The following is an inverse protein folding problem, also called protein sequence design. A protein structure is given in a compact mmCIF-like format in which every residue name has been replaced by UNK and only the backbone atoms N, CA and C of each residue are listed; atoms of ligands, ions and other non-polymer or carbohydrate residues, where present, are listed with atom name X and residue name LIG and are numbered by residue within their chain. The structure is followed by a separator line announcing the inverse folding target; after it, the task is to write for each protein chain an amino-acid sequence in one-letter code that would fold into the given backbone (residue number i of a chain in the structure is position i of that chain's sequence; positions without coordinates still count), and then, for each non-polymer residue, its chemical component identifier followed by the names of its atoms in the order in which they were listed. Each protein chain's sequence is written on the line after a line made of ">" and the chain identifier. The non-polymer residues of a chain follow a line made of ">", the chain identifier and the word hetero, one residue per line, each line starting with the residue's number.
data_IF_995272821630
#
_entry.id   IF_995272821630
#
_cell.length_a   1.000
_cell.length_b   1.000
_cell.length_c   1.000
_cell.angle_alpha   90.00
_cell.angle_beta   90.00
_cell.angle_gamma   90.00
#
_symmetry.space_group_name_H-M   'P 1'
#
loop_
_entity.id
_entity.type
_entity.pdbx_description
1 polymer ?
#
# COMPACT_ATOMS: atom_id res chain seq x y z
N UNK A 1 13.17 7.00 -8.05
CA UNK A 1 12.85 6.62 -9.86
C UNK A 1 13.60 5.76 -9.32
N UNK A 2 12.42 4.28 -9.93
CA UNK A 2 13.06 2.93 -10.44
C UNK A 2 14.42 2.38 -10.67
N UNK A 3 15.59 1.69 -10.19
CA UNK A 3 16.49 1.77 -11.41
C UNK A 3 16.43 0.83 -12.19
N UNK A 4 17.65 0.50 -13.06
CA UNK A 4 17.67 -0.36 -14.63
C UNK A 4 17.60 -1.60 -14.33
N UNK A 5 18.33 -1.70 -12.68
CA UNK A 5 18.36 -3.51 -12.35
C UNK A 5 16.99 -4.04 -11.74
N UNK A 6 16.10 -3.16 -10.88
CA UNK A 6 14.71 -3.60 -10.54
C UNK A 6 13.58 -3.28 -11.34
N UNK A 7 13.56 -2.68 -12.06
CA UNK A 7 12.60 -2.17 -13.71
C UNK A 7 11.85 -4.11 -14.25
N UNK A 8 13.29 -4.55 -14.48
CA UNK A 8 12.92 -5.78 -15.18
C UNK A 8 12.08 -6.49 -14.13
N UNK A 9 12.62 -6.70 -13.33
CA UNK A 9 11.95 -7.51 -11.93
C UNK A 9 10.81 -7.63 -11.59
N UNK A 10 10.45 -6.16 -11.42
CA UNK A 10 8.88 -5.22 -10.76
C UNK A 10 8.31 -6.07 -12.20
N UNK A 11 8.59 -5.39 -13.51
CA UNK A 11 7.42 -5.97 -14.51
C UNK A 11 7.27 -7.48 -14.98
N UNK A 12 8.31 -8.22 -14.63
CA UNK A 12 8.24 -9.40 -14.60
C UNK A 12 7.30 -10.08 -13.30
N UNK A 13 6.90 -9.62 -12.34
CA UNK A 13 6.75 -10.41 -10.96
C UNK A 13 5.63 -9.45 -11.01
N UNK A 14 5.39 -8.52 -11.67
CA UNK A 14 4.01 -7.41 -11.02
C UNK A 14 2.72 -8.31 -11.57
N UNK A 15 2.07 -9.14 -12.75
CA UNK A 15 1.09 -9.84 -12.90
C UNK A 15 0.54 -10.74 -11.76
N UNK A 16 1.94 -11.69 -11.04
CA UNK A 16 1.83 -13.08 -10.44
C UNK A 16 1.50 -11.86 -9.24
N UNK A 17 2.06 -11.11 -8.76
CA UNK A 17 1.84 -10.04 -7.50
C UNK A 17 0.23 -9.77 -7.50
N UNK A 18 0.15 -9.00 -8.43
CA UNK A 18 -1.35 -8.18 -8.55
C UNK A 18 -2.66 -9.09 -8.39
N UNK A 19 -2.21 -10.74 -8.80
CA UNK A 19 -2.65 -11.64 -8.95
C UNK A 19 -3.31 -12.11 -7.11
N UNK A 20 -2.39 -11.97 -6.57
CA UNK A 20 -2.55 -12.14 -5.09
C UNK A 20 -2.36 -11.34 -4.48
N UNK A 21 -2.96 -9.68 -4.44
CA UNK A 21 -2.57 -9.00 -3.73
C UNK A 21 -3.44 -8.56 -2.81
N UNK A 22 -4.25 -9.38 -2.68
CA UNK A 22 -5.78 -9.65 -1.64
C UNK A 22 -5.26 -10.30 -0.86
N UNK A 23 -4.27 -11.29 -0.97
CA UNK A 23 -4.20 -12.34 -0.14
C UNK A 23 -2.96 -11.40 0.44
N UNK A 24 -2.39 -10.93 0.02
CA UNK A 24 -1.25 -10.33 0.72
C UNK A 24 -1.15 -9.38 1.60
N UNK A 25 -2.51 -8.52 1.24
CA UNK A 25 -2.92 -7.55 1.60
C UNK A 25 -3.34 -8.32 3.13
N UNK A 26 -4.03 -8.88 3.30
CA UNK A 26 -4.52 -10.25 4.33
C UNK A 26 -4.00 -10.46 5.30
N UNK A 27 -2.49 -11.11 5.10
CA UNK A 27 -1.37 -11.42 5.42
C UNK A 27 -0.44 -10.39 6.21
N UNK A 28 -0.83 -9.28 5.53
CA UNK A 28 0.21 -8.24 6.27
C UNK A 28 -0.50 -7.79 7.52
N UNK A 29 -1.72 -7.56 7.21
CA UNK A 29 -1.76 -6.67 8.05
C UNK A 29 -2.42 -7.55 9.41
N UNK A 30 -2.62 -9.21 8.97
CA UNK A 30 -2.78 -9.92 10.15
C UNK A 30 -1.31 -10.09 10.94
N UNK A 31 0.16 -9.75 10.25
CA UNK A 31 1.48 -9.53 10.95
C UNK A 31 1.15 -8.44 11.61
N UNK A 32 1.19 -7.62 10.96
CA UNK A 32 0.75 -5.92 11.29
C UNK A 32 0.16 -5.99 13.05
N UNK A 33 -0.95 -6.05 13.20
CA UNK A 33 -1.30 -6.18 14.50
C UNK A 33 -1.33 -7.03 15.18
N UNK A 34 -0.51 -8.40 15.12
CA UNK A 34 -0.33 -9.42 16.18
C UNK A 34 1.14 -8.63 16.76
N UNK A 35 1.81 -7.91 15.36
CA UNK A 35 3.47 -7.38 15.91
C UNK A 35 3.39 -5.85 16.94
N UNK A 36 2.43 -5.20 16.04
CA UNK A 36 1.78 -3.91 16.52
C UNK A 36 0.47 -3.28 16.95
N UNK A 37 0.24 -3.90 17.95
CA UNK A 37 -1.33 -4.07 18.30
C UNK A 37 -1.58 -2.64 19.05
N UNK A 38 -0.45 -1.32 19.32
CA UNK A 38 -0.56 -0.54 19.71
C UNK A 38 -1.54 0.55 18.50
N UNK A 39 -0.97 -0.01 17.35
CA UNK A 39 -1.53 0.48 16.28
C UNK A 39 -3.19 0.43 15.85
N UNK A 40 -3.49 -0.19 16.51
CA UNK A 40 -5.41 -0.05 16.96
C UNK A 40 -5.93 0.74 17.65
N UNK A 41 -5.01 1.27 18.49
CA UNK A 41 -5.74 2.48 19.47
C UNK A 41 -5.59 4.22 19.02
N UNK A 42 -6.14 3.81 17.51
CA UNK A 42 -6.42 5.14 17.08
C UNK A 42 -6.11 5.48 15.66
N UNK A 43 -4.97 4.70 15.02
CA UNK A 43 -4.45 4.86 13.67
C UNK A 43 -5.33 4.18 12.92
N UNK A 44 -5.35 2.83 13.21
CA UNK A 44 -6.52 1.85 12.65
C UNK A 44 -7.59 2.17 12.98
N UNK A 45 -8.88 2.11 12.25
CA UNK A 45 -9.89 1.85 12.96
C UNK A 45 -10.01 0.06 12.89
N UNK A 46 -10.80 -0.03 14.27
CA UNK A 46 -11.16 -1.61 14.05
C UNK A 46 -12.36 -1.98 12.86
N UNK A 47 -13.18 -0.81 13.10
CA UNK A 47 -14.76 -1.14 12.05
C UNK A 47 -14.19 -1.27 10.84
N UNK A 48 -13.33 -0.39 10.22
CA UNK A 48 -12.48 -0.52 8.66
C UNK A 48 -11.88 -1.24 8.34
N UNK A 49 -11.24 -2.03 9.24
CA UNK A 49 -10.53 -3.39 9.37
C UNK A 49 -11.40 -4.50 9.83
N UNK A 50 -12.66 -4.80 10.10
CA UNK A 50 -14.07 -5.66 10.08
C UNK A 50 -14.35 -6.01 8.67
N UNK A 51 -14.36 -4.94 7.68
CA UNK A 51 -15.45 -4.43 6.03
C UNK A 51 -14.43 -5.16 5.59
N UNK A 52 -13.26 -5.43 5.42
CA UNK A 52 -12.17 -5.73 4.73
C UNK A 52 -11.42 -4.50 3.74
N UNK A 53 -12.45 -3.26 3.56
CA UNK A 53 -12.43 -2.10 3.03
C UNK A 53 -10.70 -1.54 2.89
N UNK A 54 -10.22 -2.13 3.80
CA UNK A 54 -8.56 -0.63 4.42
C UNK A 54 -7.66 -1.96 3.61
N UNK A 55 -8.25 -2.58 3.63
CA UNK A 55 -7.13 -4.28 3.18
C UNK A 55 -7.36 -4.28 1.34
N UNK A 56 -8.44 -3.89 0.90
CA UNK A 56 -8.81 -3.38 -0.79
C UNK A 56 -7.84 -2.28 -1.17
N UNK A 57 -8.49 -1.37 0.18
CA UNK A 57 -7.37 -0.04 -0.34
C UNK A 57 -6.03 -0.06 -0.56
N UNK A 58 -5.45 -0.57 0.18
CA UNK A 58 -3.97 -0.80 0.52
C UNK A 58 -3.03 -1.43 -0.72
N UNK A 59 -4.12 -2.59 -1.20
CA UNK A 59 -3.71 -3.82 -2.47
C UNK A 59 -4.08 -3.01 -3.39
N UNK A 60 -5.20 -2.01 -3.80
CA UNK A 60 -5.23 -1.41 -5.00
C UNK A 60 -4.21 -0.13 -5.33
N UNK A 61 -4.41 0.54 -4.30
CA UNK A 61 -3.02 1.35 -4.24
C UNK A 61 -1.53 1.13 -4.46
N UNK A 62 -1.16 -0.29 -3.85
CA UNK A 62 0.16 -0.41 -4.50
C UNK A 62 0.39 -0.94 -5.85
N UNK A 63 -0.77 -1.68 -6.49
CA UNK A 63 -0.89 -2.52 -7.66
C UNK A 63 -0.98 -1.10 -8.39
N UNK A 64 -1.48 0.07 -8.46
CA UNK A 64 -1.99 0.84 -9.35
C UNK A 64 -0.41 1.68 -9.54
N UNK A 65 -0.04 2.01 -8.18
CA UNK A 65 1.35 2.61 -8.27
C UNK A 65 2.46 1.87 -8.84
N UNK A 66 2.90 0.30 -8.43
CA UNK A 66 3.65 -0.45 -9.53
C UNK A 66 3.54 -0.53 -10.57
N UNK A 67 2.06 -0.68 -11.51
CA UNK A 67 1.65 -0.05 -12.13
C UNK A 67 1.95 0.85 -13.27
N UNK A 68 1.65 1.96 -12.53
CA UNK A 68 2.03 3.28 -12.98
C UNK A 68 3.81 3.36 -13.82
N UNK A 69 4.33 2.88 -12.06
CA UNK A 69 6.25 2.78 -12.23
C UNK A 69 6.53 2.06 -14.02
N UNK A 70 5.73 0.82 -14.08
CA UNK A 70 6.04 0.31 -15.55
C UNK A 70 5.53 0.73 -16.79
N UNK A 71 4.15 1.50 -16.61
CA UNK A 71 3.49 1.53 -18.06
C UNK A 71 3.53 2.91 -18.42
N UNK A 72 4.06 3.87 -17.13
CA UNK A 72 4.20 5.67 -17.07
C UNK A 72 5.14 6.01 -16.30
N UNK A 73 6.07 5.88 -16.71
CA UNK A 73 7.20 5.98 -15.58
C UNK A 73 7.38 7.54 -15.38
N UNK A 74 6.84 8.65 -16.45
CA UNK A 74 7.29 9.64 -16.28
C UNK A 74 6.17 10.20 -15.79
N UNK A 75 5.00 9.63 -15.44
CA UNK A 75 3.73 10.08 -14.58
C UNK A 75 3.19 9.36 -13.29
N UNK A 76 4.03 9.82 -12.37
CA UNK A 76 3.06 8.91 -11.09
C UNK A 76 1.75 9.38 -10.86
N UNK A 77 1.03 8.10 -9.91
CA UNK A 77 -0.28 8.79 -10.16
C UNK A 77 -0.84 9.95 -9.25
N UNK A 78 -0.28 11.21 -9.64
CA UNK A 78 -0.51 12.34 -8.51
C UNK A 78 -1.89 12.51 -7.53
N UNK A 79 -3.10 12.10 -8.39
CA UNK A 79 -4.61 12.51 -7.67
C UNK A 79 -4.29 11.66 -6.19
N UNK A 80 -4.17 10.15 -7.08
CA UNK A 80 -4.03 8.79 -5.73
C UNK A 80 -3.32 9.53 -4.66
N UNK A 81 -1.65 9.77 -4.91
CA UNK A 81 -0.83 10.09 -4.05
C UNK A 81 -1.08 11.48 -3.01
N UNK A 82 -2.01 12.27 -3.55
CA UNK A 82 -2.42 13.76 -2.82
C UNK A 82 -3.48 13.34 -1.92
N UNK A 83 -4.39 12.10 -2.30
CA UNK A 83 -5.67 11.51 -1.72
C UNK A 83 -5.07 11.18 -0.09
N UNK A 84 -4.00 10.04 -0.62
CA UNK A 84 -3.21 9.08 0.27
C UNK A 84 -2.58 10.22 1.57
N UNK A 85 -1.78 11.22 0.90
CA UNK A 85 -0.82 12.40 1.87
C UNK A 85 -1.82 13.08 2.57
N UNK A 86 -3.09 13.15 1.84
CA UNK A 86 -3.86 14.03 2.85
C UNK A 86 -4.40 13.52 4.01
N UNK A 87 -5.12 12.07 4.03
CA UNK A 87 -5.16 10.95 4.86
C UNK A 87 -4.14 10.45 5.77
N UNK A 88 -3.30 10.28 5.59
CA UNK A 88 -1.99 10.55 6.35
C UNK A 88 -1.89 11.32 7.07
N UNK A 89 -1.57 12.61 6.39
CA UNK A 89 -1.54 13.69 7.39
C UNK A 89 -2.67 14.05 8.24
N UNK A 90 -3.81 13.60 8.32
CA UNK A 90 -5.07 13.92 8.71
C UNK A 90 -5.30 12.64 10.00
N UNK A 91 -4.19 11.93 9.81
CA UNK A 91 -4.08 10.40 10.87
C UNK A 91 -2.74 10.61 11.69
N UNK A 92 -1.87 11.78 11.44
CA UNK A 92 -0.96 11.91 12.28
C UNK A 92 0.25 11.46 11.99
N UNK A 93 0.34 10.23 10.87
CA UNK A 93 1.17 9.22 10.57
C UNK A 93 2.52 10.13 10.15
N UNK A 94 3.72 9.49 11.10
CA UNK A 94 5.35 9.83 11.20
C UNK A 94 6.01 9.31 10.44
N UNK A 95 6.98 9.61 9.79
CA UNK A 95 8.05 8.92 8.73
C UNK A 95 8.54 8.06 8.93
N UNK A 96 8.52 7.54 10.98
CA UNK A 96 9.26 6.74 11.32
C UNK A 96 8.27 4.95 11.54
N UNK A 97 6.96 5.32 11.25
CA UNK A 97 5.97 4.44 10.73
C UNK A 97 6.16 3.68 9.88
N UNK A 98 6.82 4.19 8.75
CA UNK A 98 7.24 3.11 7.19
C UNK A 98 8.46 2.90 7.19
N UNK A 99 9.42 2.10 8.26
CA UNK A 99 10.15 1.76 8.41
C UNK A 99 10.20 -0.06 8.87
#
# INVERSE_FOLDING_TARGET
>A
MLSDKSRPVIQATLPVVGAHIQEIAQCFYRHLFTTHPELLNGTFNRGHQADGNQQQALAGAVAAFATALVKTPDHLPENLLARISQKHASLGIQPEQYQ
#
